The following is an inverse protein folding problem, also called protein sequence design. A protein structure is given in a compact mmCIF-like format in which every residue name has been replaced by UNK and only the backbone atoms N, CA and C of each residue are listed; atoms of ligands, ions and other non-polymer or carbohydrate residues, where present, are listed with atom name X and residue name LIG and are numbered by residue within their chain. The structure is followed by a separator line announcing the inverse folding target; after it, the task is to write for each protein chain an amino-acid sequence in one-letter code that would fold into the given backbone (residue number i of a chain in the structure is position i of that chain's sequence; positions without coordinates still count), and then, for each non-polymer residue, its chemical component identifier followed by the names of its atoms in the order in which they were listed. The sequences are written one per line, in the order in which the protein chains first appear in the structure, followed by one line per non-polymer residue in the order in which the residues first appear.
data_IF_586216663099
#
_entry.id   IF_586216663099
#
_cell.length_a   1.000
_cell.length_b   1.000
_cell.length_c   1.000
_cell.angle_alpha   90.00
_cell.angle_beta   90.00
_cell.angle_gamma   90.00
#
_symmetry.space_group_name_H-M   'P 1'
#
loop_
_entity.id
_entity.type
_entity.pdbx_description
1 polymer ?
#
# COMPACT_ATOMS: atom_id res chain seq x y z
N UNK A 1 33.28 -14.40 -5.34
CA UNK A 1 33.37 -12.78 -5.76
C UNK A 1 32.76 -12.62 -4.89
N UNK A 2 32.98 -11.09 -5.16
CA UNK A 2 32.37 -9.96 -4.20
C UNK A 2 30.96 -9.53 -5.06
N UNK A 3 30.20 -9.44 -4.36
CA UNK A 3 28.67 -8.54 -4.44
C UNK A 3 28.62 -6.91 -4.48
N UNK A 4 28.10 -6.83 -5.63
CA UNK A 4 28.22 -5.21 -5.43
C UNK A 4 26.59 -4.64 -5.77
N UNK A 5 26.32 -3.84 -5.09
CA UNK A 5 24.94 -3.46 -5.63
C UNK A 5 25.38 -1.55 -6.01
N UNK A 6 24.76 -1.34 -7.59
CA UNK A 6 25.25 -0.55 -8.41
C UNK A 6 23.94 0.46 -8.30
N UNK A 7 23.64 1.80 -8.00
CA UNK A 7 23.20 2.81 -8.36
C UNK A 7 22.89 3.19 -9.76
N UNK A 8 22.01 3.34 -10.05
CA UNK A 8 22.23 3.66 -11.87
C UNK A 8 20.90 4.77 -11.73
N UNK A 9 21.42 5.96 -12.81
CA UNK A 9 20.28 7.42 -12.16
C UNK A 9 20.78 7.27 -14.14
N UNK A 10 19.06 7.61 -14.65
CA UNK A 10 18.97 7.99 -15.79
C UNK A 10 18.45 9.37 -15.48
N UNK A 11 18.98 10.12 -16.14
CA UNK A 11 18.37 11.51 -16.84
C UNK A 11 17.24 11.57 -17.24
N UNK A 12 15.92 12.33 -17.05
CA UNK A 12 15.04 12.59 -18.00
C UNK A 12 14.94 13.87 -18.45
N UNK A 13 14.01 14.06 -19.51
CA UNK A 13 13.58 15.51 -20.05
C UNK A 13 12.70 16.16 -19.13
N UNK A 14 12.78 17.14 -19.38
CA UNK A 14 12.05 18.13 -18.56
C UNK A 14 10.33 17.77 -18.47
N UNK A 15 9.62 17.58 -17.53
CA UNK A 15 8.05 17.30 -17.16
C UNK A 15 7.63 18.46 -17.57
N UNK A 16 6.12 18.34 -18.04
CA UNK A 16 5.41 19.12 -18.92
C UNK A 16 4.84 20.06 -17.34
N UNK A 17 5.02 19.25 -16.48
CA UNK A 17 4.28 19.88 -15.46
C UNK A 17 5.54 20.00 -14.50
N UNK A 18 6.44 20.47 -14.36
CA UNK A 18 7.60 20.40 -13.62
C UNK A 18 8.14 21.89 -12.48
N UNK A 19 8.57 22.02 -11.61
CA UNK A 19 9.07 22.62 -11.05
C UNK A 19 10.55 23.15 -11.41
N UNK A 20 11.37 22.77 -11.89
CA UNK A 20 12.22 23.09 -12.97
C UNK A 20 13.76 22.01 -11.90
N UNK A 21 12.63 21.21 -10.51
CA UNK A 21 13.84 20.32 -10.17
C UNK A 21 14.49 18.96 -11.19
N UNK A 22 15.70 18.83 -10.33
CA UNK A 22 16.37 17.54 -11.44
C UNK A 22 15.79 15.98 -11.90
N UNK A 23 15.57 16.65 -12.83
CA UNK A 23 14.24 14.97 -13.56
C UNK A 23 15.68 13.77 -13.62
N UNK A 24 15.52 12.85 -12.70
CA UNK A 24 16.05 11.71 -12.67
C UNK A 24 15.24 10.70 -12.01
N UNK A 25 15.43 9.05 -12.75
CA UNK A 25 14.94 7.89 -12.06
C UNK A 25 15.99 7.14 -11.39
N UNK A 26 16.02 6.71 -10.29
CA UNK A 26 17.07 5.69 -9.73
C UNK A 26 16.90 4.37 -9.78
N UNK A 27 17.68 3.20 -10.54
CA UNK A 27 17.40 1.88 -9.92
C UNK A 27 18.44 1.71 -9.51
N UNK A 28 18.66 -0.23 -9.18
CA UNK A 28 19.15 -0.37 -8.67
C UNK A 28 19.50 -1.79 -9.19
N UNK A 29 20.59 -2.31 -8.83
CA UNK A 29 21.15 -3.97 -9.46
C UNK A 29 21.94 -4.82 -8.52
N UNK A 30 21.65 -5.80 -8.42
CA UNK A 30 22.64 -6.66 -7.49
C UNK A 30 23.14 -7.39 -8.28
N UNK A 31 24.78 -7.18 -8.73
CA UNK A 31 25.28 -8.36 -9.71
C UNK A 31 26.75 -8.01 -8.50
N UNK A 32 27.76 -8.89 -9.67
CA UNK A 32 29.42 -9.46 -9.16
C UNK A 32 29.65 -10.67 -10.42
N UNK A 33 30.70 -10.83 -10.16
CA UNK A 33 31.71 -11.83 -10.92
C UNK A 33 31.49 -13.06 -10.00
N UNK A 34 31.15 -14.17 -10.30
CA UNK A 34 30.99 -15.35 -9.76
C UNK A 34 30.54 -15.16 -8.72
N UNK A 35 29.14 -14.57 -8.21
CA UNK A 35 28.36 -14.37 -7.07
C UNK A 35 27.11 -15.31 -7.38
N UNK A 36 26.78 -16.46 -6.59
CA UNK A 36 25.45 -17.14 -6.40
C UNK A 36 24.28 -16.23 -6.89
N UNK A 37 23.27 -16.70 -7.96
CA UNK A 37 22.10 -16.10 -8.21
C UNK A 37 21.43 -15.89 -6.86
N UNK A 38 20.58 -14.55 -6.20
CA UNK A 38 20.35 -14.56 -5.21
C UNK A 38 19.15 -14.81 -5.28
N UNK A 39 18.41 -16.11 -5.11
CA UNK A 39 16.98 -16.58 -5.48
C UNK A 39 15.88 -16.33 -3.84
N UNK A 40 16.81 -15.82 -2.81
CA UNK A 40 15.94 -15.49 -1.56
C UNK A 40 15.57 -14.23 -1.81
N UNK A 41 13.84 -13.86 -1.58
CA UNK A 41 14.08 -12.36 -1.84
C UNK A 41 13.85 -11.65 0.15
N UNK A 42 13.39 -12.68 1.14
CA UNK A 42 13.33 -12.35 2.67
C UNK A 42 12.58 -13.36 2.85
N UNK A 43 11.91 -13.11 4.05
CA UNK A 43 10.89 -13.79 4.94
C UNK A 43 9.73 -13.02 4.95
N UNK A 44 8.55 -13.50 4.37
CA UNK A 44 7.15 -12.41 4.18
C UNK A 44 6.31 -13.50 5.65
N UNK A 45 6.28 -13.27 6.24
CA UNK A 45 5.04 -13.30 7.35
C UNK A 45 3.20 -13.05 6.76
N UNK A 46 2.39 -13.75 6.34
CA UNK A 46 1.05 -13.61 5.87
C UNK A 46 0.25 -13.72 7.17
N UNK A 47 -0.26 -12.59 8.07
CA UNK A 47 -1.18 -12.68 8.78
C UNK A 47 -2.45 -12.61 8.29
N UNK A 48 -3.24 -13.38 9.06
CA UNK A 48 -4.55 -14.02 7.80
C UNK A 48 -5.70 -13.71 9.05
N UNK A 49 -6.69 -13.08 8.87
CA UNK A 49 -8.45 -12.96 9.45
C UNK A 49 -8.54 -14.62 9.81
N UNK A 50 -8.96 -14.79 10.93
CA UNK A 50 -9.17 -16.14 11.15
C UNK A 50 -10.38 -17.06 10.84
N UNK A 51 -11.25 -15.85 10.22
CA UNK A 51 -12.60 -16.38 9.84
C UNK A 51 -12.32 -16.78 8.19
N UNK A 52 -11.18 -16.70 7.22
CA UNK A 52 -11.31 -17.00 5.73
C UNK A 52 -10.44 -18.08 6.04
N UNK A 53 -10.13 -18.96 7.49
CA UNK A 53 -8.88 -20.10 7.27
C UNK A 53 -9.63 -21.33 6.48
N UNK A 54 -10.56 -21.49 6.66
CA UNK A 54 -11.17 -22.73 5.74
C UNK A 54 -11.90 -22.74 4.70
N UNK A 55 -12.70 -21.32 4.43
CA UNK A 55 -13.42 -20.89 3.38
C UNK A 55 -12.61 -20.41 2.16
N UNK A 56 -10.91 -19.60 2.60
CA UNK A 56 -10.21 -19.61 1.59
C UNK A 56 -9.26 -20.23 1.60
N UNK A 57 -8.83 -21.62 2.04
CA UNK A 57 -8.16 -22.26 2.71
C UNK A 57 -7.39 -22.76 1.08
N UNK A 58 -7.42 -23.03 0.60
CA UNK A 58 -7.14 -23.14 -1.11
C UNK A 58 -6.51 -21.71 -1.76
N UNK A 59 -7.13 -21.10 -1.89
CA UNK A 59 -6.32 -19.62 -2.45
C UNK A 59 -5.41 -19.25 -1.49
N UNK A 60 -5.23 -19.58 0.26
CA UNK A 60 -4.60 -19.46 0.84
C UNK A 60 -3.14 -19.84 0.32
N UNK A 61 -3.08 -21.04 0.42
CA UNK A 61 -2.27 -22.03 0.25
C UNK A 61 -1.69 -21.66 -1.06
N UNK A 62 -2.28 -21.65 -1.74
CA UNK A 62 -1.93 -21.16 -3.64
C UNK A 62 -0.96 -19.50 -3.74
N UNK A 63 -1.52 -18.55 -2.85
CA UNK A 63 -0.84 -17.72 -2.43
C UNK A 63 0.74 -17.78 -1.71
N UNK A 64 0.92 -18.68 -0.82
CA UNK A 64 1.99 -19.07 -0.04
C UNK A 64 3.22 -19.49 -1.23
N UNK A 65 2.61 -20.61 -2.01
CA UNK A 65 2.89 -21.22 -3.40
C UNK A 65 3.99 -20.07 -4.60
N UNK A 66 3.02 -18.87 -4.58
CA UNK A 66 3.14 -17.59 -5.52
C UNK A 66 4.38 -17.32 -4.53
N UNK A 67 4.50 -16.79 -3.31
CA UNK A 67 5.20 -15.78 -2.50
C UNK A 67 7.04 -17.18 -2.76
N UNK A 68 6.34 -17.62 -2.39
CA UNK A 68 7.70 -19.10 -2.73
C UNK A 68 8.77 -19.03 -3.69
N UNK A 69 7.76 -18.89 -5.31
CA UNK A 69 8.00 -19.04 -6.03
C UNK A 69 9.07 -17.34 -6.82
N UNK A 70 8.38 -16.46 -5.54
CA UNK A 70 9.12 -14.84 -6.01
C UNK A 70 10.21 -15.03 -5.36
N UNK A 71 10.86 -16.15 -4.46
CA UNK A 71 12.02 -16.23 -3.48
C UNK A 71 11.47 -15.81 -2.25
N UNK A 72 10.60 -15.44 -1.66
CA UNK A 72 10.11 -15.09 -0.26
C UNK A 72 10.28 -16.62 0.90
N UNK A 73 10.65 -16.80 1.78
CA UNK A 73 10.09 -17.57 2.96
C UNK A 73 8.88 -17.07 3.17
N UNK A 74 7.83 -18.16 3.12
CA UNK A 74 6.44 -17.66 3.15
C UNK A 74 5.79 -18.15 5.17
N UNK A 75 5.39 -17.70 5.75
CA UNK A 75 4.92 -17.75 6.85
C UNK A 75 3.09 -17.85 7.29
N UNK A 76 2.80 -18.43 8.08
CA UNK A 76 0.98 -18.07 8.24
C UNK A 76 0.98 -17.35 9.54
N UNK A 77 0.36 -16.62 10.21
CA UNK A 77 -0.58 -16.69 11.68
C UNK A 77 -1.88 -16.33 11.05
N UNK A 78 -2.81 -17.26 12.04
CA UNK A 78 -4.16 -16.74 12.29
C UNK A 78 -4.42 -15.96 13.18
N UNK A 79 -4.91 -14.61 13.26
CA UNK A 79 -5.62 -13.76 14.24
C UNK A 79 -6.96 -13.71 14.05
N UNK A 80 -7.62 -13.45 15.34
CA UNK A 80 -9.17 -12.61 15.32
C UNK A 80 -9.13 -11.37 15.33
N UNK A 81 -10.40 -10.90 14.25
CA UNK A 81 -10.84 -9.67 14.23
C UNK A 81 -10.77 -8.79 15.77
N UNK A 82 -11.32 -9.37 17.14
CA UNK A 82 -11.39 -8.75 18.01
C UNK A 82 -9.98 -9.17 19.11
N UNK A 83 -8.96 -9.79 18.30
CA UNK A 83 -7.87 -9.47 19.03
C UNK A 83 -7.48 -7.81 19.34
N UNK A 84 -6.72 -7.37 20.59
CA UNK A 84 -6.22 -6.30 20.03
C UNK A 84 -4.85 -5.82 19.44
N UNK A 85 -4.69 -4.71 18.96
CA UNK A 85 -3.61 -4.38 18.49
C UNK A 85 -1.85 -5.15 18.74
N UNK A 86 -1.93 -5.16 20.14
CA UNK A 86 -0.83 -5.63 20.63
C UNK A 86 -0.39 -7.17 20.64
N UNK A 87 -2.06 -7.68 20.92
CA UNK A 87 -1.84 -9.15 20.66
C UNK A 87 -0.83 -9.69 19.63
N UNK A 88 -1.80 -8.93 18.28
CA UNK A 88 -1.05 -9.11 17.05
C UNK A 88 0.04 -8.95 16.55
N UNK A 89 0.63 -7.72 17.41
CA UNK A 89 1.88 -7.31 17.29
C UNK A 89 2.86 -7.75 18.13
N UNK A 90 2.97 -8.59 19.10
CA UNK A 90 3.48 -9.69 19.72
C UNK A 90 3.71 -10.63 18.99
N UNK A 91 2.83 -11.55 18.47
CA UNK A 91 2.96 -12.20 17.30
C UNK A 91 3.94 -12.46 16.76
N UNK A 92 3.39 -11.05 15.52
CA UNK A 92 4.26 -10.79 14.26
C UNK A 92 6.08 -10.16 15.21
N UNK A 93 6.29 -9.80 15.79
CA UNK A 93 7.26 -10.09 16.96
C UNK A 93 7.94 -11.32 16.81
N UNK A 94 7.40 -12.12 17.65
CA UNK A 94 7.47 -13.68 17.99
C UNK A 94 8.15 -14.31 16.87
N UNK A 95 7.38 -14.06 15.60
CA UNK A 95 8.45 -14.54 14.45
C UNK A 95 9.42 -13.43 13.77
N UNK A 96 9.33 -12.25 13.72
CA UNK A 96 10.17 -11.54 13.32
C UNK A 96 11.78 -11.87 13.95
N UNK A 97 12.03 -11.98 15.54
CA UNK A 97 12.63 -12.10 15.99
C UNK A 97 13.46 -13.73 15.33
N UNK A 98 12.76 -14.53 15.14
CA UNK A 98 13.39 -16.09 14.80
C UNK A 98 13.69 -15.49 13.67
N UNK A 99 14.05 -14.94 12.33
CA UNK A 99 14.76 -13.68 11.64
C UNK A 99 15.54 -13.05 11.33
N UNK A 100 16.28 -12.75 12.46
CA UNK A 100 16.88 -11.37 12.52
C UNK A 100 17.92 -11.17 11.29
N UNK A 101 18.54 -12.05 10.83
CA UNK A 101 19.62 -11.31 10.15
C UNK A 101 18.93 -11.38 8.59
N UNK A 102 18.51 -11.21 7.73
CA UNK A 102 16.78 -11.39 6.60
C UNK A 102 15.98 -10.32 6.51
N UNK A 103 15.64 -9.92 5.09
CA UNK A 103 15.35 -9.22 4.79
C UNK A 103 13.43 -9.67 5.14
N UNK A 104 12.68 -8.48 5.83
CA UNK A 104 11.07 -9.44 6.02
C UNK A 104 9.92 -8.15 5.66
N UNK A 105 8.86 -9.66 5.48
CA UNK A 105 8.02 -8.27 5.12
C UNK A 105 6.84 -8.82 5.70
N UNK A 106 5.48 -7.92 6.13
CA UNK A 106 4.24 -8.42 6.46
C UNK A 106 3.17 -8.52 5.23
N UNK A 107 2.04 -9.56 5.08
CA UNK A 107 1.07 -9.63 4.21
C UNK A 107 -0.03 -9.72 5.12
N UNK A 108 -0.91 -8.46 5.64
CA UNK A 108 -1.81 -8.63 5.97
C UNK A 108 -3.38 -8.78 5.40
N UNK A 109 -4.00 -10.11 5.30
CA UNK A 109 -4.86 -10.62 4.94
C UNK A 109 -6.47 -10.52 5.54
N UNK A 110 -7.46 -10.18 4.95
CA UNK A 110 -8.50 -9.71 5.49
C UNK A 110 -8.72 -8.70 6.97
N UNK A 111 -10.02 -8.76 7.32
CA UNK A 111 -9.68 -7.79 9.01
C UNK A 111 -8.97 -8.04 9.88
N UNK A 112 -7.43 -7.60 9.73
CA UNK A 112 -7.04 -7.51 11.00
C UNK A 112 -6.67 -6.12 11.50
N UNK A 113 -6.64 -6.61 13.04
CA UNK A 113 -7.28 -5.48 13.80
C UNK A 113 -6.32 -4.02 13.30
N UNK A 114 -6.84 -3.27 13.15
CA UNK A 114 -6.47 -1.57 12.46
C UNK A 114 -5.81 -0.60 14.05
N UNK A 115 -4.60 -0.47 14.20
CA UNK A 115 -3.67 0.09 15.00
C UNK A 115 -4.49 1.91 14.14
N UNK A 116 -4.60 3.07 15.40
CA UNK A 116 -4.72 4.00 14.91
C UNK A 116 -3.81 4.96 15.92
N UNK A 117 -3.49 6.26 15.16
CA UNK A 117 -2.22 6.96 15.69
C UNK A 117 -2.48 8.53 15.12
N UNK A 118 -1.82 9.12 16.21
CA UNK A 118 -1.94 10.53 15.65
C UNK A 118 -3.33 11.72 16.20
N UNK A 119 -2.51 12.83 16.18
CA UNK A 119 -3.56 13.97 16.41
C UNK A 119 -3.86 14.90 15.37
N UNK A 120 -2.87 15.22 14.75
CA UNK A 120 -2.84 16.59 13.52
C UNK A 120 -3.45 15.81 12.24
N UNK A 121 -3.68 16.94 11.89
CA UNK A 121 -3.93 16.72 10.18
C UNK A 121 -2.83 16.08 9.77
N UNK A 122 -3.05 14.94 9.04
CA UNK A 122 -2.14 14.08 8.47
C UNK A 122 -1.44 15.23 7.16
N UNK A 123 -2.45 16.05 6.23
CA UNK A 123 -1.88 16.32 5.03
C UNK A 123 -1.20 17.79 5.56
N UNK A 124 -1.48 18.26 6.62
CA UNK A 124 -1.06 19.66 7.49
C UNK A 124 -1.91 20.61 6.68
N UNK A 125 -3.34 20.61 6.15
CA UNK A 125 -4.05 21.47 5.35
C UNK A 125 -5.32 22.21 5.97
N UNK A 126 -6.17 21.13 6.78
CA UNK A 126 -7.32 20.86 7.42
C UNK A 126 -7.83 20.84 8.70
N UNK A 127 -8.41 21.59 9.52
CA UNK A 127 -8.04 21.16 10.99
C UNK A 127 -9.22 20.16 11.06
N UNK A 128 -10.35 19.86 10.36
CA UNK A 128 -11.05 18.57 9.77
C UNK A 128 -10.31 17.19 10.04
N UNK A 129 -9.05 17.33 9.30
CA UNK A 129 -8.43 16.33 9.03
C UNK A 129 -7.86 16.08 10.67
N UNK A 130 -8.26 16.54 11.58
CA UNK A 130 -7.24 16.18 12.84
C UNK A 130 -8.15 14.33 13.31
N UNK A 131 -7.31 14.04 14.22
CA UNK A 131 -7.68 12.57 15.03
C UNK A 131 -6.90 11.79 15.04
N UNK A 132 -6.50 10.58 15.11
CA UNK A 132 -5.98 9.40 14.51
C UNK A 132 -6.15 8.98 13.32
N UNK A 133 -5.37 8.49 12.65
CA UNK A 133 -5.71 7.42 11.42
C UNK A 133 -5.04 6.44 11.80
N UNK A 134 -5.90 5.24 11.10
CA UNK A 134 -5.00 3.96 10.58
C UNK A 134 -3.25 4.36 10.37
N UNK A 135 -3.16 3.16 10.88
CA UNK A 135 -1.32 3.43 11.34
C UNK A 135 -0.88 1.60 11.15
N UNK A 136 -0.79 1.43 10.26
CA UNK A 136 -0.12 -0.05 10.07
C UNK A 136 1.20 -0.37 10.36
N UNK A 137 2.20 0.92 10.11
CA UNK A 137 3.45 0.93 10.43
C UNK A 137 3.47 1.15 11.91
N UNK A 138 2.80 0.90 12.71
CA UNK A 138 2.43 -0.01 13.95
C UNK A 138 3.53 -1.24 13.79
N UNK A 139 2.82 -2.08 13.28
CA UNK A 139 2.71 -3.50 12.91
C UNK A 139 4.82 -3.40 12.52
N UNK A 140 4.93 -2.60 11.87
CA UNK A 140 6.47 -3.05 11.06
C UNK A 140 7.33 -2.32 11.62
N UNK A 141 7.58 -1.08 12.74
CA UNK A 141 8.14 -1.07 14.13
C UNK A 141 8.64 -2.83 15.01
N UNK A 142 9.80 -2.74 14.84
CA UNK A 142 10.60 -4.15 15.80
C UNK A 142 10.27 -3.16 17.16
N UNK A 143 10.76 -2.23 17.45
CA UNK A 143 11.12 -1.33 18.58
C UNK A 143 10.40 -0.10 18.85
N UNK A 144 10.40 0.81 19.58
CA UNK A 144 10.01 2.55 19.64
C UNK A 144 8.56 2.31 20.96
N UNK A 145 8.58 3.44 21.44
CA UNK A 145 7.37 3.90 22.42
C UNK A 145 6.63 4.06 21.32
N UNK A 146 5.43 3.62 21.56
CA UNK A 146 3.76 3.90 21.88
C UNK A 146 3.03 4.16 22.91
N UNK A 147 2.95 5.48 22.70
CA UNK A 147 2.18 5.74 23.77
C UNK A 147 -0.06 6.28 23.48
N UNK A 148 -0.27 6.15 24.34
CA UNK A 148 -1.85 6.57 24.46
C UNK A 148 -1.75 6.94 26.17
N UNK A 149 -1.71 8.40 26.20
CA UNK A 149 -1.56 9.15 27.50
C UNK A 149 -1.43 10.60 27.42
N UNK A 150 -1.31 11.30 26.26
CA UNK A 150 -1.71 12.59 26.18
C UNK A 150 -2.40 13.24 24.97
N UNK A 151 -2.52 12.92 24.15
CA UNK A 151 -3.56 13.16 23.19
C UNK A 151 -4.73 13.12 24.13
N UNK A 152 -5.89 14.51 23.62
CA UNK A 152 -7.05 14.16 23.65
C UNK A 152 -7.67 15.30 22.65
N UNK A 153 -8.13 14.20 21.84
CA UNK A 153 -8.99 14.91 20.59
C UNK A 153 -10.24 14.59 20.33
N UNK A 154 -11.42 15.42 20.52
CA UNK A 154 -12.67 14.65 20.36
C UNK A 154 -13.46 15.89 19.47
N UNK A 155 -13.28 16.60 18.22
CA UNK A 155 -13.31 16.98 17.70
C UNK A 155 -12.71 16.82 16.25
N UNK A 156 -12.55 15.11 15.95
CA UNK A 156 -12.25 15.16 14.70
C UNK A 156 -13.34 14.96 13.87
N UNK A 157 -13.20 15.00 12.48
CA UNK A 157 -14.42 14.91 11.51
C UNK A 157 -15.41 13.66 11.32
N UNK A 158 -14.75 12.65 12.01
CA UNK A 158 -15.07 11.11 12.45
C UNK A 158 -15.07 10.77 13.60
N UNK A 159 -15.74 10.13 14.31
CA UNK A 159 -16.07 9.94 16.12
C UNK A 159 -15.01 8.88 16.16
N UNK A 160 -14.47 7.78 15.34
CA UNK A 160 -13.87 6.68 15.48
C UNK A 160 -12.43 7.17 15.10
N UNK A 161 -12.20 8.90 14.39
CA UNK A 161 -10.56 9.47 14.48
C UNK A 161 -10.37 10.28 16.05
N UNK A 162 -11.48 10.20 16.57
CA UNK A 162 -11.39 10.86 18.11
C UNK A 162 -10.25 10.04 19.06
N UNK A 163 -9.50 10.86 19.26
CA UNK A 163 -7.88 10.02 20.17
C UNK A 163 -8.14 10.73 21.37
N UNK A 164 -8.37 9.96 22.64
CA UNK A 164 -8.42 10.04 24.19
C UNK A 164 -7.40 9.10 24.76
N UNK A 165 -6.99 9.65 25.72
CA UNK A 165 -6.15 8.84 26.38
C UNK A 165 -6.70 7.49 27.32
N UNK A 166 -6.18 6.29 26.83
CA UNK A 166 -6.71 5.20 27.10
C UNK A 166 -7.54 4.19 26.55
N UNK A 167 -7.79 4.88 24.92
CA UNK A 167 -9.01 4.46 24.41
C UNK A 167 -7.96 3.64 22.85
N UNK A 168 -6.97 3.23 23.60
CA UNK A 168 -6.12 2.53 22.87
C UNK A 168 -5.55 2.79 21.21
N UNK A 169 -5.89 4.53 21.15
CA UNK A 169 -5.14 4.35 19.79
C UNK A 169 -3.98 5.41 20.37
N UNK A 170 -2.81 5.37 19.56
CA UNK A 170 -1.62 6.00 20.08
C UNK A 170 -1.40 8.11 19.54
N UNK A 171 -1.00 8.36 20.73
CA UNK A 171 -0.69 9.45 20.41
C UNK A 171 0.51 10.13 19.29
N UNK A 172 1.42 9.11 18.55
CA UNK A 172 2.31 9.29 18.38
C UNK A 172 2.06 9.87 16.60
N UNK A 173 2.53 11.15 16.12
CA UNK A 173 2.53 11.97 15.10
C UNK A 173 3.38 11.32 14.14
N UNK A 174 4.44 10.65 14.63
CA UNK A 174 5.49 10.51 14.01
C UNK A 174 5.90 9.26 14.35
N UNK A 175 6.76 7.92 13.54
CA UNK A 175 7.06 7.00 13.79
C UNK A 175 7.92 6.79 15.23
N UNK A 176 7.87 6.09 16.13
CA UNK A 176 8.74 6.46 17.35
C UNK A 176 10.25 5.47 17.11
N UNK A 177 9.98 4.71 15.76
CA UNK A 177 11.08 4.48 15.38
C UNK A 177 11.33 4.02 14.17
N UNK A 178 12.09 3.20 13.43
CA UNK A 178 12.36 2.90 12.30
C UNK A 178 10.64 1.57 11.73
N UNK A 179 11.17 2.21 10.56
CA UNK A 179 9.39 0.71 9.89
C UNK A 179 10.44 -0.34 9.17
N UNK A 180 10.66 -1.47 9.94
CA UNK A 180 11.65 -2.44 9.83
C UNK A 180 11.27 -3.55 8.70
N UNK A 181 10.05 -3.63 9.00
CA UNK A 181 9.27 -5.00 8.62
C UNK A 181 8.08 -3.97 7.20
N UNK A 182 8.52 -4.25 6.00
CA UNK A 182 7.62 -4.26 4.63
C UNK A 182 6.18 -4.62 4.85
N UNK A 183 5.65 -3.53 4.86
CA UNK A 183 3.79 -4.03 5.17
C UNK A 183 2.40 -3.55 3.93
N UNK A 184 2.58 -4.75 3.64
CA UNK A 184 0.74 -4.00 2.73
C UNK A 184 -0.36 -5.12 3.53
N UNK A 185 -1.43 -4.35 3.01
CA UNK A 185 -2.69 -4.82 3.64
C UNK A 185 -3.78 -4.86 2.39
N UNK A 186 -4.13 -5.95 2.44
CA UNK A 186 -5.84 -6.11 1.88
C UNK A 186 -6.61 -6.63 2.52
N UNK A 187 -7.80 -5.46 3.02
CA UNK A 187 -8.90 -5.53 3.60
C UNK A 187 -10.59 -4.99 2.74
N UNK A 188 -11.20 -5.98 2.75
CA UNK A 188 -12.32 -5.32 2.24
C UNK A 188 -13.87 -5.50 2.81
N UNK A 189 -13.24 -5.52 4.49
CA UNK A 189 -14.59 -5.60 5.74
C UNK A 189 -15.70 -4.37 5.68
N UNK A 190 -15.09 -3.54 4.85
CA UNK A 190 -16.19 -2.01 5.03
C UNK A 190 -16.03 -1.91 3.43
N UNK A 191 -16.49 -2.86 2.52
CA UNK A 191 -17.09 -2.38 0.92
C UNK A 191 -18.31 -2.33 0.66
N UNK A 192 -18.88 -1.95 1.77
CA UNK A 192 -20.32 -2.04 1.58
C UNK A 192 -21.10 -1.74 0.23
N UNK A 193 -20.00 -0.63 -1.13
CA UNK A 193 -20.72 -0.53 -1.87
C UNK A 193 -20.63 -1.62 -2.50
N UNK A 194 -20.15 -2.55 -2.46
CA UNK A 194 -19.99 -4.00 -3.57
C UNK A 194 -21.47 -4.86 -2.91
N UNK A 195 -21.83 -5.10 -4.22
CA UNK A 195 -22.79 -6.51 -3.69
C UNK A 195 -22.27 -8.26 -3.68
N UNK A 196 -20.93 -7.91 -3.79
CA UNK A 196 -20.24 -9.48 -3.09
C UNK A 196 -19.67 -9.20 -1.83
N UNK A 197 -19.99 -10.36 -1.29
CA UNK A 197 -19.22 -10.36 0.22
C UNK A 197 -17.89 -10.26 0.56
N UNK A 198 -17.49 -9.39 1.45
CA UNK A 198 -15.99 -9.96 1.99
C UNK A 198 -15.08 -11.19 1.23
N UNK A 199 -15.25 -11.99 1.99
CA UNK A 199 -14.85 -13.09 1.12
C UNK A 199 -14.64 -13.47 -0.47
N UNK A 200 -15.82 -12.94 -1.21
CA UNK A 200 -15.88 -13.05 -2.72
C UNK A 200 -15.11 -11.91 -3.07
N UNK A 201 -14.98 -10.92 -2.18
CA UNK A 201 -14.07 -9.82 -2.87
C UNK A 201 -12.39 -10.24 -2.76
N UNK A 202 -11.82 -10.70 -1.37
CA UNK A 202 -10.75 -11.42 -0.80
C UNK A 202 -10.18 -12.65 -2.31
N UNK A 203 -10.98 -13.83 -2.49
CA UNK A 203 -11.05 -14.62 -3.37
C UNK A 203 -10.79 -13.91 -5.01
N UNK A 204 -11.52 -12.83 -5.20
CA UNK A 204 -11.23 -12.50 -6.52
C UNK A 204 -9.82 -11.71 -6.28
N UNK A 205 -9.47 -11.28 -5.51
CA UNK A 205 -8.38 -10.46 -5.61
C UNK A 205 -7.16 -11.57 -5.17
N UNK A 206 -7.27 -12.62 -4.53
CA UNK A 206 -6.08 -13.92 -4.95
C UNK A 206 -6.52 -14.37 -6.15
N UNK A 207 -7.07 -14.61 -6.95
CA UNK A 207 -7.22 -15.40 -7.88
C UNK A 207 -6.79 -14.41 -8.88
N UNK A 208 -6.81 -12.97 -9.15
CA UNK A 208 -6.64 -11.89 -9.81
C UNK A 208 -4.98 -11.89 -9.91
N UNK A 209 -4.47 -11.87 -8.75
CA UNK A 209 -2.74 -11.87 -8.39
C UNK A 209 -1.85 -12.99 -8.51
N UNK A 210 -2.88 -14.32 -8.41
CA UNK A 210 -2.26 -15.75 -8.90
C UNK A 210 -2.26 -15.46 -10.20
N UNK A 211 -3.73 -15.41 -11.07
CA UNK A 211 -3.62 -15.47 -12.86
C UNK A 211 -2.12 -14.07 -13.48
N UNK A 212 -2.30 -12.84 -12.46
CA UNK A 212 -1.19 -11.99 -13.37
C UNK A 212 -0.21 -12.91 -12.72
N UNK A 213 0.87 -13.58 -12.07
CA UNK A 213 2.05 -14.20 -11.96
C UNK A 213 2.10 -15.18 -12.97
N UNK A 214 1.45 -16.34 -13.30
CA UNK A 214 1.39 -16.98 -14.24
C UNK A 214 0.76 -16.61 -15.77
N UNK A 215 0.70 -15.36 -15.40
CA UNK A 215 0.38 -15.00 -17.03
C UNK A 215 -0.74 -14.64 -17.21
N UNK A 216 -1.37 -15.69 -17.38
CA UNK A 216 -3.20 -15.42 -17.90
C UNK A 216 -3.28 -14.02 -17.92
N UNK A 217 -3.38 -13.24 -17.33
CA UNK A 217 -3.48 -11.57 -17.16
C UNK A 217 -2.33 -10.94 -17.80
N UNK A 218 -2.24 -10.27 -18.66
CA UNK A 218 -1.44 -9.37 -19.21
C UNK A 218 -1.51 -7.95 -19.35
N UNK A 219 -0.96 -7.12 -19.48
CA UNK A 219 -1.32 -5.46 -19.34
C UNK A 219 -0.28 -5.47 -20.34
N UNK A 220 -0.57 -3.56 -21.14
CA UNK A 220 0.28 -3.01 -21.72
C UNK A 220 1.82 -2.32 -21.19
N UNK A 221 2.80 -2.61 -20.99
CA UNK A 221 3.93 -2.38 -20.39
C UNK A 221 3.93 -0.41 -20.47
N UNK A 222 2.90 -0.16 -19.79
CA UNK A 222 3.37 1.58 -19.75
C UNK A 222 2.17 2.14 -18.78
N UNK A 223 2.23 3.13 -18.13
CA UNK A 223 2.02 4.33 -17.50
C UNK A 223 0.72 5.21 -17.23
N UNK A 224 0.10 4.84 -16.77
CA UNK A 224 -0.81 6.43 -16.91
C UNK A 224 -1.15 7.25 -15.57
N UNK A 225 -0.42 8.52 -16.23
CA UNK A 225 -0.63 9.66 -14.76
C UNK A 225 -1.81 10.43 -14.78
N UNK A 226 -2.89 10.97 -14.15
CA UNK A 226 -4.06 11.16 -14.19
C UNK A 226 -3.89 12.94 -13.12
N UNK A 227 -3.55 13.48 -13.33
CA UNK A 227 -3.35 14.75 -12.35
C UNK A 227 -4.40 16.29 -12.07
N UNK A 228 -5.67 15.82 -10.58
CA UNK A 228 -6.27 16.98 -11.37
C UNK A 228 -6.05 18.00 -10.10
N UNK A 229 -4.69 17.92 -9.88
CA UNK A 229 -4.51 19.11 -8.82
C UNK A 229 -3.68 19.84 -9.62
N UNK A 230 -3.97 21.58 -8.93
CA UNK A 230 -3.57 22.51 -9.78
C UNK A 230 -1.84 22.58 -9.60
N UNK A 231 -1.16 22.53 -10.60
CA UNK A 231 -0.13 21.97 -11.12
C UNK A 231 1.45 22.93 -10.15
N UNK A 232 1.09 24.49 -10.53
CA UNK A 232 2.01 25.26 -9.34
C UNK A 232 1.82 25.28 -7.73
N UNK A 233 0.72 24.41 -6.89
CA UNK A 233 0.90 24.24 -5.79
C UNK A 233 1.08 23.39 -5.15
N UNK A 234 1.05 21.96 -5.46
CA UNK A 234 1.31 20.21 -4.98
C UNK A 234 1.97 19.90 -6.36
N UNK A 235 3.60 18.85 -6.36
CA UNK A 235 4.07 18.37 -7.57
C UNK A 235 3.54 16.78 -7.35
N UNK A 236 2.37 16.69 -6.99
CA UNK A 236 1.83 15.37 -6.59
C UNK A 236 1.81 14.78 -8.20
N UNK A 237 1.31 14.87 -9.21
CA UNK A 237 1.16 14.39 -10.56
C UNK A 237 2.52 13.80 -10.96
N UNK A 238 3.60 14.68 -10.71
CA UNK A 238 4.85 14.55 -10.68
C UNK A 238 5.68 13.34 -10.34
N UNK A 239 5.36 12.33 -9.02
CA UNK A 239 5.33 11.85 -8.28
C UNK A 239 5.43 10.70 -9.75
N UNK A 240 4.09 10.35 -9.89
CA UNK A 240 3.79 9.46 -11.07
C UNK A 240 4.96 9.37 -12.13
N UNK A 241 4.76 10.49 -12.59
CA UNK A 241 6.06 10.60 -13.77
C UNK A 241 7.30 10.43 -13.64
N UNK A 242 7.77 11.06 -12.48
CA UNK A 242 9.34 10.55 -11.61
C UNK A 242 9.24 9.24 -11.61
N UNK A 243 8.66 8.51 -11.36
CA UNK A 243 8.41 6.44 -11.25
C UNK A 243 8.57 5.94 -12.21
N UNK A 244 7.17 6.20 -13.23
CA UNK A 244 6.95 6.08 -14.28
C UNK A 244 8.12 5.99 -15.74
N UNK A 245 8.21 7.12 -16.10
CA UNK A 245 9.41 7.77 -17.06
C UNK A 245 10.52 6.28 -16.85
N UNK A 246 10.88 6.16 -15.73
CA UNK A 246 12.31 4.92 -15.84
C UNK A 246 11.76 3.59 -15.90
N UNK A 247 10.46 3.24 -15.76
CA UNK A 247 10.09 1.77 -15.72
C UNK A 247 9.63 1.75 -17.50
N UNK A 248 9.12 2.61 -17.86
CA UNK A 248 8.13 2.36 -19.37
C UNK A 248 9.32 3.20 -20.20
N UNK A 249 9.99 4.50 -19.96
CA UNK A 249 10.13 5.24 -20.95
C UNK A 249 8.95 6.32 -21.05
N UNK A 250 9.44 7.81 -21.26
CA UNK A 250 8.53 8.84 -21.29
C UNK A 250 7.17 8.72 -22.15
N UNK A 251 7.80 8.01 -23.45
CA UNK A 251 6.97 8.11 -24.58
C UNK A 251 5.85 7.06 -24.36
N UNK A 252 6.18 6.18 -23.70
CA UNK A 252 4.64 5.21 -22.85
C UNK A 252 4.60 5.27 -21.58
N UNK A 253 4.52 6.62 -21.11
CA UNK A 253 3.87 7.43 -19.67
C UNK A 253 2.85 8.08 -20.48
N UNK A 254 1.63 8.55 -20.11
CA UNK A 254 0.22 8.97 -20.56
C UNK A 254 -0.33 9.74 -19.66
N UNK A 255 -0.75 10.89 -20.05
CA UNK A 255 -1.45 11.93 -19.05
C UNK A 255 -2.99 12.13 -20.06
N UNK A 256 -3.86 11.24 -19.09
CA UNK A 256 -5.36 10.93 -19.84
C UNK A 256 -5.81 10.96 -18.91
N UNK A 257 -7.41 10.94 -18.98
CA UNK A 257 -8.35 10.92 -17.74
C UNK A 257 -8.65 9.38 -17.59
N UNK A 258 -8.46 9.06 -16.21
CA UNK A 258 -8.45 8.23 -15.26
C UNK A 258 -9.36 6.70 -16.19
N UNK A 259 -10.77 7.28 -15.37
CA UNK A 259 -11.81 6.01 -15.70
C UNK A 259 -11.57 6.39 -17.35
N UNK A 260 -12.01 6.89 -17.99
CA UNK A 260 -12.19 6.93 -19.33
C UNK A 260 -11.17 5.96 -20.31
N UNK A 261 -9.92 6.35 -19.26
CA UNK A 261 -9.00 5.58 -20.31
C UNK A 261 -8.96 3.94 -19.64
N UNK A 262 -8.93 3.59 -18.80
CA UNK A 262 -8.77 2.78 -17.79
C UNK A 262 -10.27 1.70 -18.21
N UNK A 263 -11.11 2.28 -18.87
CA UNK A 263 -12.21 1.28 -19.29
C UNK A 263 -12.08 0.97 -20.85
N UNK A 264 -11.06 1.32 -21.47
CA UNK A 264 -10.80 1.53 -23.07
C UNK A 264 -9.39 0.42 -23.10
N UNK A 265 -8.41 0.87 -22.51
CA UNK A 265 -6.98 0.97 -22.20
C UNK A 265 -6.47 -0.08 -21.63
N UNK A 266 -5.30 -1.09 -21.01
CA UNK A 266 -5.05 -1.41 -20.33
C UNK A 266 -3.73 -0.83 -20.61
N UNK A 267 -3.31 -1.14 -18.96
CA UNK A 267 -1.60 -0.45 -18.38
C UNK A 267 -1.24 -1.10 -17.27
N UNK A 268 -0.21 -1.27 -17.23
CA UNK A 268 0.57 -1.97 -15.99
C UNK A 268 0.48 -1.16 -15.01
N UNK A 269 0.99 0.01 -15.10
CA UNK A 269 0.18 1.17 -13.56
C UNK A 269 -0.01 1.96 -14.14
N UNK A 270 -0.69 2.56 -13.29
CA UNK A 270 -1.76 3.74 -12.97
C UNK A 270 -2.04 4.95 -11.81
N UNK A 271 -1.98 5.80 -11.90
CA UNK A 271 -1.95 6.94 -11.21
C UNK A 271 -2.71 7.95 -11.21
N UNK A 272 -3.83 7.97 -10.14
CA UNK A 272 -4.67 9.19 -10.11
C UNK A 272 -4.42 9.98 -9.12
N UNK A 273 -4.80 11.53 -9.14
CA UNK A 273 -4.34 12.29 -7.71
C UNK A 273 -5.66 13.50 -8.37
N UNK A 274 -6.30 14.29 -6.99
CA UNK A 274 -6.78 15.10 -7.36
C UNK A 274 -7.46 15.29 -5.66
N UNK A 275 -8.42 16.39 -5.79
CA UNK A 275 -8.65 16.79 -4.05
C UNK A 275 -9.85 15.72 -3.90
N UNK A 276 -9.53 15.36 -2.56
CA UNK A 276 -9.72 13.97 -1.72
C UNK A 276 -11.02 14.35 -0.82
N UNK A 277 -11.78 13.11 -0.83
CA UNK A 277 -13.13 12.97 -0.01
C UNK A 277 -13.03 11.61 0.19
N UNK A 278 -14.19 11.44 2.17
CA UNK A 278 -13.71 9.93 2.12
C UNK A 278 -14.43 8.79 1.08
N UNK A 279 -15.35 9.33 0.06
CA UNK A 279 -15.63 8.51 -0.77
C UNK A 279 -14.98 8.89 -2.59
N UNK A 280 -14.39 10.35 -2.54
CA UNK A 280 -14.13 9.94 -4.11
C UNK A 280 -12.33 10.67 -3.81
N UNK A 281 -12.21 11.34 -5.25
CA UNK A 281 -10.91 11.57 -5.66
C UNK A 281 -11.34 12.68 -7.19
N UNK A 282 -11.66 14.24 -7.16
CA UNK A 282 -11.83 14.80 -8.27
C UNK A 282 -11.65 14.57 -9.03
N UNK A 283 -12.23 14.40 -10.29
CA UNK A 283 -11.75 13.96 -11.55
C UNK A 283 -11.27 13.03 -11.97
N UNK A 284 -11.09 12.23 -10.91
CA UNK A 284 -10.34 10.68 -11.25
C UNK A 284 -11.72 9.92 -10.71
N UNK A 285 -12.40 9.24 -9.79
CA UNK A 285 -12.86 8.08 -9.33
C UNK A 285 -14.02 8.33 -8.02
N UNK A 286 -15.21 7.77 -7.85
CA UNK A 286 -15.39 7.51 -6.81
C UNK A 286 -16.03 5.73 -6.36
N UNK A 287 -16.05 6.00 -5.08
CA UNK A 287 -16.55 4.31 -4.22
C UNK A 287 -17.37 3.87 -5.63
N UNK A 288 -18.81 4.11 -5.60
CA UNK A 288 -19.96 4.15 -6.65
C UNK A 288 -19.38 3.19 -7.88
N UNK A 289 -17.99 4.07 -8.34
CA UNK A 289 -17.56 3.53 -10.01
C UNK A 289 -16.76 2.76 -9.78
N UNK A 290 -16.27 2.47 -8.94
CA UNK A 290 -15.52 1.36 -8.52
C UNK A 290 -16.14 0.07 -8.97
N UNK A 291 -17.61 0.40 -8.24
CA UNK A 291 -18.37 -1.34 -8.00
C UNK A 291 -19.33 -1.51 -9.84
N UNK A 292 -18.89 -0.57 -10.47
CA UNK A 292 -19.42 -0.76 -11.77
C UNK A 292 -18.59 -0.98 -12.68
N UNK A 293 -17.06 -0.02 -12.95
CA UNK A 293 -16.42 0.17 -14.07
C UNK A 293 -15.34 -1.04 -14.14
N UNK A 294 -14.92 -1.56 -15.09
CA UNK A 294 -13.90 -2.60 -15.42
C UNK A 294 -12.83 -1.54 -15.92
N UNK A 295 -11.96 -1.47 -14.86
CA UNK A 295 -10.24 -0.55 -14.99
C UNK A 295 -9.79 -1.74 -15.48
N UNK A 296 -8.76 -1.42 -16.14
CA UNK A 296 -7.54 -2.16 -16.76
C UNK A 296 -6.28 -1.78 -16.30
N UNK A 297 -6.07 -1.48 -15.46
CA UNK A 297 -4.92 -1.28 -14.58
C UNK A 297 -4.39 -2.59 -13.81
N UNK A 298 -3.25 -3.22 -14.08
CA UNK A 298 -2.71 -4.12 -12.71
C UNK A 298 -2.51 -3.91 -11.33
N UNK A 299 -1.37 -2.87 -11.65
CA UNK A 299 -1.10 -2.14 -10.17
C UNK A 299 -1.70 -0.48 -10.52
N UNK A 300 -2.55 0.32 -9.49
CA UNK A 300 -3.11 1.09 -9.25
C UNK A 300 -2.75 2.06 -8.10
N UNK A 301 -2.32 3.39 -7.91
CA UNK A 301 -2.00 4.32 -6.90
C UNK A 301 -3.14 5.46 -7.46
N UNK A 302 -3.86 5.79 -5.93
CA UNK A 302 -4.80 6.79 -5.95
C UNK A 302 -4.41 7.69 -5.06
N UNK A 303 -4.22 9.22 -5.08
CA UNK A 303 -3.90 10.23 -4.01
C UNK A 303 -5.05 11.18 -4.05
N UNK A 304 -5.44 11.18 -2.96
CA UNK A 304 -6.22 12.45 -2.27
C UNK A 304 -6.36 12.63 -1.05
N UNK A 305 -7.08 13.86 -0.58
CA UNK A 305 -7.14 13.72 1.09
C UNK A 305 -7.96 12.46 1.58
N UNK A 306 -8.24 12.83 2.70
CA UNK A 306 -8.37 11.28 3.70
C UNK A 306 -8.41 9.87 3.08
N UNK A 307 -7.79 9.71 2.02
CA UNK A 307 -7.50 8.01 1.31
C UNK A 307 -6.89 7.44 2.29
N UNK A 308 -6.13 8.33 3.00
CA UNK A 308 -5.16 7.59 4.39
C UNK A 308 -6.02 7.04 5.58
N UNK A 309 -7.77 7.72 5.75
CA UNK A 309 -8.38 7.09 6.61
C UNK A 309 -9.91 6.14 6.13
N UNK A 310 -9.05 4.94 5.33
CA UNK A 310 -9.30 4.14 4.48
C UNK A 310 -10.63 2.79 5.48
N UNK A 311 -10.54 3.39 6.92
CA UNK A 311 -11.12 2.38 7.75
C UNK A 311 -12.46 2.68 7.64
#
# INVERSE_FOLDING_TARGET
GIAYEYQILKSLPAFPYGDGSANFGAGYIYAGIKIPPKHQSGACLVVIDQSFKYTLAFEISRLLDDLQSDGWVADTIFVNRNDSVFQVKKRILDWANKNPNIHQALFLLGRIPVPYSGEIAPDGHHSDHRGAWPCDGFYGTIDGLWTDQIVKTTAAASSRNDNIPGDGKFDNNIYPAKVHLQIGRVDYSNMNKFSETEEQLLRRYLNKNHNWRIGKITMLDRGLVDNNFPSDIEGLGQSGWKNFSPMFGIVNVKDLPYRQTLSNQSFLWSYGCGGGGPESASDISNTTNFTTDSLQSMFTMLFGSYFGDWD
#
